data_IF_286925502101
#
_entry.id   IF_286925502101
#
_cell.length_a   1.000
_cell.length_b   1.000
_cell.length_c   1.000
_cell.angle_alpha   90.00
_cell.angle_beta   90.00
_cell.angle_gamma   90.00
#
_symmetry.space_group_name_H-M   'P 1'
#
loop_
_entity.id
_entity.type
_entity.pdbx_description
1 polymer ?
#
# COMPACT_ATOMS: atom_id res chain seq x y z
N UNK A 1 -37.85 51.23 37.23
CA UNK A 1 -36.42 51.38 36.62
C UNK A 1 -35.78 50.15 37.34
N UNK A 2 -36.04 48.74 36.99
CA UNK A 2 -35.14 48.37 35.88
C UNK A 2 -33.75 47.87 37.37
N UNK A 3 -33.71 46.61 37.36
CA UNK A 3 -32.61 45.44 36.47
C UNK A 3 -31.47 45.22 37.75
N UNK A 4 -31.10 44.05 37.75
CA UNK A 4 -30.90 43.14 37.07
C UNK A 4 -30.64 41.65 38.07
N UNK A 5 -31.08 40.50 38.38
CA UNK A 5 -30.49 39.08 38.94
C UNK A 5 -29.84 38.60 38.19
N UNK A 6 -28.46 38.82 38.19
CA UNK A 6 -27.44 38.18 37.29
C UNK A 6 -27.57 35.92 37.63
N UNK A 7 -28.17 35.15 36.56
CA UNK A 7 -27.62 34.09 36.35
C UNK A 7 -26.76 33.04 36.19
N UNK A 8 -25.78 32.65 37.52
CA UNK A 8 -24.67 31.61 37.48
C UNK A 8 -25.18 30.04 37.38
N UNK A 9 -25.48 29.51 36.32
CA UNK A 9 -25.59 28.34 36.02
C UNK A 9 -25.82 27.36 35.03
N UNK A 10 -25.18 28.19 33.79
CA UNK A 10 -24.83 27.27 32.26
C UNK A 10 -23.84 27.38 31.60
N UNK A 11 -23.01 26.95 32.06
CA UNK A 11 -21.39 26.84 31.64
C UNK A 11 -20.54 25.38 31.80
N UNK A 12 -20.99 24.63 32.09
CA UNK A 12 -20.43 23.31 32.60
C UNK A 12 -20.84 22.10 32.05
N UNK A 13 -21.95 22.14 31.43
CA UNK A 13 -22.85 20.75 30.62
C UNK A 13 -22.18 20.54 29.12
N UNK A 14 -21.53 21.71 28.22
CA UNK A 14 -21.57 21.38 27.00
C UNK A 14 -20.16 21.27 27.17
N UNK A 15 -19.15 20.92 27.82
CA UNK A 15 -17.92 20.66 27.74
C UNK A 15 -17.54 19.33 27.16
N UNK A 16 -18.23 18.39 27.54
CA UNK A 16 -18.23 16.59 28.00
C UNK A 16 -18.49 16.22 26.46
N UNK A 17 -19.47 17.02 25.61
CA UNK A 17 -20.25 16.49 24.23
C UNK A 17 -18.85 16.94 23.52
N UNK A 18 -18.58 18.07 23.08
CA UNK A 18 -17.35 18.45 22.55
C UNK A 18 -16.53 17.56 22.43
N UNK A 19 -15.37 17.14 23.56
CA UNK A 19 -14.80 16.21 23.43
C UNK A 19 -14.99 14.89 22.96
N UNK A 20 -16.18 14.12 23.15
CA UNK A 20 -16.28 12.70 22.34
C UNK A 20 -16.53 12.64 21.04
N UNK A 21 -16.99 13.99 20.55
CA UNK A 21 -16.73 14.38 18.86
C UNK A 21 -15.50 14.65 18.22
N UNK A 22 -14.61 14.94 18.81
CA UNK A 22 -12.96 14.77 17.98
C UNK A 22 -12.63 13.59 18.06
N UNK A 23 -12.82 12.10 19.18
CA UNK A 23 -12.31 11.13 19.50
C UNK A 23 -12.88 10.44 18.07
N UNK A 24 -14.28 10.49 17.90
CA UNK A 24 -14.48 9.86 16.59
C UNK A 24 -13.89 10.24 15.25
N UNK A 25 -13.52 11.59 15.36
CA UNK A 25 -13.01 11.81 14.14
C UNK A 25 -11.37 11.07 13.69
N UNK A 26 -10.78 10.92 14.90
CA UNK A 26 -9.38 10.21 14.52
C UNK A 26 -9.11 8.89 13.98
N UNK A 27 -10.18 8.25 14.04
CA UNK A 27 -10.09 7.24 13.45
C UNK A 27 -10.81 7.23 11.65
N UNK A 28 -9.61 8.20 11.30
CA UNK A 28 -10.05 8.17 9.26
C UNK A 28 -9.00 6.36 9.11
N UNK A 29 -9.73 5.77 9.19
CA UNK A 29 -8.83 4.02 8.43
C UNK A 29 -8.31 5.04 6.82
N UNK A 30 -7.40 5.27 6.31
CA UNK A 30 -6.65 5.61 5.07
C UNK A 30 -7.81 4.13 4.24
N UNK A 31 -8.40 4.64 3.49
CA UNK A 31 -8.90 3.74 2.46
C UNK A 31 -7.79 3.28 1.36
N UNK A 32 -6.96 1.79 2.05
CA UNK A 32 -6.52 0.93 1.29
C UNK A 32 -6.88 0.86 -0.22
N UNK A 33 -6.01 1.29 -0.82
CA UNK A 33 -6.13 0.78 -2.58
C UNK A 33 -6.37 -0.43 -3.02
N UNK A 34 -7.44 -1.01 -3.19
CA UNK A 34 -7.54 -2.56 -3.43
C UNK A 34 -7.02 -3.19 -4.69
N UNK A 35 -5.99 -3.97 -5.24
CA UNK A 35 -5.85 -4.34 -6.36
C UNK A 35 -4.78 -6.08 -6.57
N UNK A 36 -4.23 -6.13 -7.27
CA UNK A 36 -3.50 -7.24 -7.60
C UNK A 36 -2.28 -7.17 -7.85
N UNK A 37 -1.50 -8.69 -7.31
CA UNK A 37 -0.18 -8.54 -7.47
C UNK A 37 0.11 -10.33 -7.82
N UNK A 38 1.35 -10.04 -8.65
CA UNK A 38 1.96 -10.97 -9.39
C UNK A 38 3.57 -10.77 -9.03
N UNK A 39 3.85 -12.05 -9.22
CA UNK A 39 5.82 -11.92 -8.86
C UNK A 39 6.34 -12.25 -10.43
N UNK A 40 7.27 -11.79 -9.98
CA UNK A 40 8.62 -11.68 -11.15
C UNK A 40 10.13 -11.61 -10.77
N UNK A 41 10.68 -12.33 -11.70
CA UNK A 41 11.79 -13.21 -11.27
C UNK A 41 13.51 -11.92 -11.81
N UNK A 42 14.29 -12.51 -11.37
CA UNK A 42 15.82 -11.98 -12.33
C UNK A 42 15.52 -12.14 -13.47
N UNK A 43 16.52 -11.34 -14.50
CA UNK A 43 17.00 -10.03 -13.88
C UNK A 43 16.35 -8.92 -13.61
N UNK A 44 16.58 -8.35 -12.60
CA UNK A 44 15.91 -7.06 -12.45
C UNK A 44 16.41 -5.96 -13.13
N UNK A 45 17.23 -5.85 -13.63
CA UNK A 45 17.83 -4.39 -13.83
C UNK A 45 18.18 -4.88 -15.71
N UNK A 46 18.30 -3.66 -16.59
CA UNK A 46 17.60 -2.47 -16.18
C UNK A 46 16.46 -2.14 -15.89
N UNK A 47 16.16 -1.10 -14.68
CA UNK A 47 14.83 -0.90 -14.53
C UNK A 47 14.37 0.65 -15.24
N UNK A 48 13.10 0.80 -15.72
CA UNK A 48 12.72 2.00 -16.09
C UNK A 48 12.73 3.35 -15.54
N UNK A 49 12.83 2.87 -14.32
CA UNK A 49 12.94 4.41 -13.34
C UNK A 49 14.94 4.76 -13.08
N UNK A 50 15.77 3.97 -12.91
CA UNK A 50 16.85 4.09 -12.69
C UNK A 50 17.76 3.65 -13.32
N UNK A 51 17.61 2.60 -14.52
CA UNK A 51 18.52 2.00 -15.38
C UNK A 51 19.25 0.83 -14.99
N UNK A 52 20.62 0.76 -15.28
CA UNK A 52 21.26 -0.25 -14.54
C UNK A 52 21.91 -0.17 -13.39
N UNK A 53 21.49 0.78 -12.29
CA UNK A 53 22.18 1.16 -11.37
C UNK A 53 21.76 0.01 -10.15
N UNK A 54 22.77 -0.60 -9.46
CA UNK A 54 22.14 -1.76 -8.78
C UNK A 54 21.94 -1.16 -7.35
N UNK A 55 22.29 -0.11 -7.00
CA UNK A 55 21.83 0.89 -5.74
C UNK A 55 20.74 0.92 -5.73
N UNK A 56 19.71 0.83 -6.86
CA UNK A 56 18.70 1.22 -6.47
C UNK A 56 17.36 0.30 -5.94
N UNK A 57 18.55 -0.95 -6.18
CA UNK A 57 17.90 -2.66 -5.57
C UNK A 57 17.84 -2.35 -3.63
N UNK A 58 16.68 -2.14 -3.14
CA UNK A 58 17.12 -2.28 -1.19
C UNK A 58 17.38 -3.49 -1.25
N UNK A 59 18.07 -3.41 0.39
CA UNK A 59 19.34 -4.51 0.49
C UNK A 59 18.14 -6.20 1.16
N UNK A 60 16.69 -5.90 1.37
CA UNK A 60 15.80 -6.93 1.40
C UNK A 60 15.47 -7.68 0.18
N UNK A 61 15.53 -6.97 -1.42
CA UNK A 61 14.82 -6.90 -2.51
C UNK A 61 13.78 -6.88 -2.46
N UNK A 62 13.06 -6.15 -1.48
CA UNK A 62 11.62 -5.71 -1.33
C UNK A 62 11.10 -4.60 -2.19
N UNK A 63 10.90 -4.71 -3.45
CA UNK A 63 10.37 -3.87 -4.88
C UNK A 63 9.34 -4.23 -5.77
N UNK A 64 9.00 -3.46 -6.18
CA UNK A 64 8.07 -3.92 -7.45
C UNK A 64 8.17 -2.75 -8.47
N UNK A 65 7.61 -3.29 -9.67
CA UNK A 65 7.19 -3.04 -11.04
C UNK A 65 5.69 -2.43 -10.97
N UNK A 66 5.77 -1.23 -11.61
CA UNK A 66 4.10 -0.88 -11.58
C UNK A 66 2.98 -1.21 -12.41
N UNK A 67 1.97 -1.49 -12.24
CA UNK A 67 0.88 -1.62 -13.51
C UNK A 67 0.70 -0.17 -14.11
N UNK A 68 -0.49 -0.69 -15.67
CA UNK A 68 -0.78 0.74 -15.77
C UNK A 68 -1.49 1.58 -15.26
N UNK A 69 -2.36 1.19 -14.04
CA UNK A 69 -3.24 1.78 -13.47
C UNK A 69 -2.44 3.04 -12.07
N UNK A 70 -0.66 2.41 -11.80
CA UNK A 70 -0.18 2.74 -10.69
C UNK A 70 1.46 3.73 -11.35
N UNK A 71 1.65 3.24 -12.71
CA UNK A 71 2.88 3.83 -13.38
C UNK A 71 2.98 4.87 -13.77
N UNK A 72 1.93 5.90 -13.88
CA UNK A 72 1.64 6.86 -14.34
C UNK A 72 2.78 7.89 -14.85
N UNK A 73 3.00 7.47 -16.11
CA UNK A 73 4.06 7.74 -17.23
C UNK A 73 5.17 8.33 -16.38
N UNK A 74 5.79 7.05 -15.26
CA UNK A 74 7.19 7.08 -14.41
C UNK A 74 6.51 7.97 -13.29
N UNK A 75 5.68 8.56 -13.09
CA UNK A 75 5.67 9.30 -11.67
C UNK A 75 5.41 8.63 -10.93
N UNK A 76 5.27 7.17 -10.69
CA UNK A 76 5.48 6.72 -9.58
C UNK A 76 6.69 5.91 -9.56
N UNK A 77 7.79 6.55 -10.15
CA UNK A 77 9.13 5.70 -9.84
C UNK A 77 9.57 6.61 -8.18
N UNK A 78 10.15 5.82 -7.22
CA UNK A 78 10.70 5.66 -5.85
C UNK A 78 9.30 6.03 -4.74
N UNK A 79 7.99 5.56 -5.07
CA UNK A 79 7.08 6.05 -4.74
C UNK A 79 6.98 4.69 -3.99
N UNK A 80 6.41 4.30 -2.55
CA UNK A 80 7.06 3.62 -1.66
C UNK A 80 5.05 2.95 -1.21
N UNK A 81 4.69 1.92 -1.13
CA UNK A 81 3.55 1.29 -0.44
C UNK A 81 3.78 0.29 0.27
N UNK A 82 3.06 0.28 1.58
CA UNK A 82 2.87 -0.89 2.50
C UNK A 82 1.28 -1.77 1.52
N UNK A 83 1.77 -3.29 1.23
CA UNK A 83 1.51 -4.47 0.72
C UNK A 83 0.78 -5.35 1.52
N UNK A 84 0.26 -5.32 1.83
CA UNK A 84 -1.28 -6.64 2.41
C UNK A 84 -1.95 -7.70 0.94
N UNK A 85 -1.08 -9.22 1.23
CA UNK A 85 -2.31 -10.02 1.05
C UNK A 85 -3.25 -10.03 1.64
N UNK A 86 -4.35 -9.79 1.00
CA UNK A 86 -5.49 -9.81 1.72
C UNK A 86 -6.21 -11.16 0.97
N UNK A 87 -6.80 -11.86 0.04
CA UNK A 87 -6.27 -13.51 -0.30
C UNK A 87 -6.27 -13.09 -2.00
N UNK A 88 -6.63 -14.65 -2.01
CA UNK A 88 -5.81 -15.58 -3.77
C UNK A 88 -7.24 -16.24 -3.82
N UNK A 89 -7.19 -17.06 -4.99
CA UNK A 89 -7.66 -18.11 -5.54
C UNK A 89 -7.46 -19.43 -5.02
N UNK A 90 -6.31 -19.63 -4.66
CA UNK A 90 -5.63 -20.53 -3.34
C UNK A 90 -5.86 -20.37 -2.55
N UNK A 91 -6.72 -20.93 -1.97
CA UNK A 91 -6.41 -21.09 -0.46
C UNK A 91 -5.00 -21.51 0.54
N UNK A 92 -5.20 -20.33 1.35
CA UNK A 92 -3.75 -20.73 2.30
C UNK A 92 -2.74 -20.16 1.56
N UNK A 93 -2.99 -19.19 0.72
CA UNK A 93 -1.50 -18.64 -0.25
C UNK A 93 -1.23 -17.45 0.49
N UNK A 94 -2.72 -16.85 0.79
CA UNK A 94 -1.62 -15.17 1.89
C UNK A 94 -0.76 -16.10 3.35
N UNK A 95 0.20 -15.10 3.40
CA UNK A 95 0.72 -14.78 5.18
C UNK A 95 -0.05 -14.31 5.99
N UNK A 96 -1.05 -14.74 6.89
CA UNK A 96 -2.13 -14.11 7.86
C UNK A 96 -1.30 -12.78 8.22
N UNK A 97 -1.73 -11.68 7.80
CA UNK A 97 -1.72 -10.45 8.43
C UNK A 97 0.02 -9.72 8.38
N UNK A 98 0.95 -10.40 7.38
CA UNK A 98 1.66 -10.06 6.49
C UNK A 98 1.68 -9.07 5.93
N UNK A 99 2.74 -8.27 6.26
CA UNK A 99 2.28 -6.91 5.28
C UNK A 99 4.23 -6.75 4.84
N UNK A 100 4.39 -6.19 3.82
CA UNK A 100 5.88 -5.74 3.10
C UNK A 100 5.79 -4.51 2.29
N UNK A 101 6.53 -3.31 2.89
CA UNK A 101 7.14 -2.11 2.12
C UNK A 101 7.76 -2.25 1.04
N UNK A 102 7.60 -1.88 -0.48
CA UNK A 102 7.76 -2.05 -1.79
C UNK A 102 8.24 -0.40 -1.79
N UNK A 103 8.98 -0.56 -2.93
CA UNK A 103 9.39 0.58 -3.52
C UNK A 103 9.56 0.42 -5.15
N UNK A 104 8.80 1.38 -5.33
CA UNK A 104 8.58 1.33 -7.17
C UNK A 104 9.91 1.32 -8.11
N UNK A 105 10.21 0.75 -8.83
CA UNK A 105 11.62 0.65 -9.55
C UNK A 105 11.47 0.53 -11.02
N UNK A 106 10.50 -0.47 -11.36
CA UNK A 106 10.22 -0.76 -13.12
C UNK A 106 8.59 0.07 -13.03
N UNK A 107 8.39 -0.38 -14.62
CA UNK A 107 7.27 -0.38 -15.45
C UNK A 107 6.56 -2.06 -15.26
N UNK A 108 5.64 -2.82 -15.05
CA UNK A 108 5.48 -3.79 -15.35
C UNK A 108 5.12 -4.16 -16.68
N UNK A 109 4.99 -3.51 -17.44
CA UNK A 109 5.06 -3.71 -18.71
C UNK A 109 6.30 -4.03 -19.80
N UNK A 110 7.16 -3.46 -18.69
CA UNK A 110 8.98 -3.24 -19.24
C UNK A 110 9.87 -4.17 -18.78
N UNK A 111 9.16 -4.89 -18.08
CA UNK A 111 10.43 -5.94 -16.78
C UNK A 111 10.94 -6.85 -17.65
N UNK A 112 11.66 -7.02 -17.62
CA UNK A 112 12.96 -8.29 -18.41
C UNK A 112 12.13 -9.76 -18.09
N UNK A 113 11.88 -10.36 -16.95
CA UNK A 113 11.00 -11.56 -16.81
C UNK A 113 9.43 -11.84 -17.10
N UNK A 114 8.50 -11.75 -18.15
CA UNK A 114 7.43 -12.31 -17.71
C UNK A 114 6.40 -12.30 -16.33
N UNK A 115 6.07 -11.43 -15.65
CA UNK A 115 5.49 -11.72 -13.89
C UNK A 115 4.63 -12.98 -14.27
N UNK A 116 4.03 -14.21 -13.40
CA UNK A 116 3.71 -15.02 -13.30
C UNK A 116 1.97 -14.60 -13.54
N UNK A 117 1.32 -13.30 -13.36
CA UNK A 117 0.02 -12.91 -14.07
C UNK A 117 0.15 -11.48 -14.91
N UNK A 118 0.13 -11.36 -15.82
CA UNK A 118 0.23 -10.01 -16.39
C UNK A 118 -1.06 -9.23 -16.42
N UNK A 119 -0.76 -7.73 -16.18
CA UNK A 119 -2.32 -6.63 -16.44
C UNK A 119 -2.09 -6.67 -14.56
N UNK A 120 -1.77 -6.94 -13.36
CA UNK A 120 -1.92 -6.70 -12.36
C UNK A 120 -1.24 -5.43 -11.73
N UNK A 121 -2.17 -4.77 -10.41
CA UNK A 121 -1.71 -3.54 -10.06
C UNK A 121 -0.22 -3.74 -9.72
N UNK A 122 0.86 -3.96 -9.48
CA UNK A 122 2.09 -4.44 -9.07
C UNK A 122 2.27 -5.91 -9.37
N UNK A 123 3.72 -5.70 -10.57
CA UNK A 123 4.32 -7.15 -10.07
C UNK A 123 5.43 -6.90 -9.03
N UNK A 124 5.60 -7.42 -7.96
CA UNK A 124 6.42 -7.87 -6.92
C UNK A 124 8.07 -8.11 -7.49
N UNK A 125 8.94 -8.00 -6.63
CA UNK A 125 10.10 -9.22 -6.66
C UNK A 125 9.32 -10.57 -6.02
N UNK A 126 10.53 -11.71 -6.62
CA UNK A 126 10.30 -12.52 -5.37
C UNK A 126 10.34 -12.55 -4.17
N UNK A 127 11.29 -11.92 -3.57
CA UNK A 127 11.22 -11.12 -2.10
C UNK A 127 10.45 -10.98 -1.61
N UNK A 128 9.95 -9.93 -2.53
CA UNK A 128 8.54 -8.78 -1.96
C UNK A 128 7.06 -9.92 -2.16
N UNK A 129 6.86 -11.00 -3.03
CA UNK A 129 6.02 -11.74 -2.76
C UNK A 129 5.96 -12.71 -1.93
N UNK A 130 6.92 -13.00 -1.19
CA UNK A 130 7.41 -14.71 -0.26
C UNK A 130 7.05 -13.91 0.82
N UNK A 131 7.28 -12.46 1.29
CA UNK A 131 7.39 -12.01 2.52
C UNK A 131 5.55 -11.50 2.70
N UNK A 132 4.56 -12.28 1.70
CA UNK A 132 3.35 -11.95 2.36
C UNK A 132 2.26 -12.83 1.64
N UNK A 133 3.22 -13.99 0.50
CA UNK A 133 2.45 -14.90 -0.05
C UNK A 133 3.19 -16.10 -0.41
N UNK A 134 2.63 -16.87 -0.43
CA UNK A 134 3.11 -18.18 -1.15
C UNK A 134 3.66 -18.65 -2.72
N UNK A 135 5.17 -18.08 -3.28
CA UNK A 135 5.37 -17.96 -4.60
C UNK A 135 4.58 -19.24 -5.64
N UNK A 136 4.09 -20.36 -5.19
CA UNK A 136 3.33 -21.55 -6.26
C UNK A 136 1.91 -20.95 -6.12
N UNK A 137 2.03 -19.63 -6.41
CA UNK A 137 0.23 -18.89 -7.15
C UNK A 137 0.93 -18.03 -8.07
N UNK A 138 0.20 -17.61 -8.83
CA UNK A 138 0.32 -16.81 -10.06
C UNK A 138 -0.51 -15.40 -9.54
N UNK A 139 -1.38 -14.88 -8.61
CA UNK A 139 -1.81 -13.93 -8.74
C UNK A 139 -2.19 -14.15 -6.76
N UNK A 140 -2.41 -12.83 -6.13
CA UNK A 140 -2.81 -12.29 -5.31
C UNK A 140 -3.85 -11.24 -5.02
N UNK A 141 -4.38 -11.04 -4.65
CA UNK A 141 -5.64 -9.76 -4.04
C UNK A 141 -4.81 -9.28 -3.06
N UNK A 142 -4.51 -7.78 -3.23
CA UNK A 142 -3.78 -6.92 -1.89
C UNK A 142 -4.13 -6.06 -1.93
N UNK A 143 -4.12 -5.30 -0.79
CA UNK A 143 -4.11 -3.82 -0.30
C UNK A 143 -3.36 -3.10 -0.29
N UNK A 144 -2.93 -1.86 -1.05
CA UNK A 144 -2.14 -0.90 -1.10
C UNK A 144 -2.02 0.30 0.36
N UNK A 145 -1.32 0.63 0.86
CA UNK A 145 -1.34 1.86 1.78
C UNK A 145 -0.15 2.86 1.07
N UNK A 146 0.04 3.81 1.66
CA UNK A 146 0.93 5.13 1.45
C UNK A 146 1.47 5.46 2.67
#
# INVERSE_FOLDING_TARGET
MTSAHSRRHRCWRDRRLLSFFFLLLAFRRSAGEVGTAASYRPPYLPTECYGDDPSQIPDNSAFAAAGPGIWDNGAACGRRYLVLCISSATPGACIDGATVEVVVLDRAAGVRSLPTRVGTTLALSQAAFQAIANLSVEEINIELAM
#
